data_IF_565447142717
#
_entry.id   IF_565447142717
#
_cell.length_a   1.000
_cell.length_b   1.000
_cell.length_c   1.000
_cell.angle_alpha   90.00
_cell.angle_beta   90.00
_cell.angle_gamma   90.00
#
_symmetry.space_group_name_H-M   'P 1'
#
loop_
_entity.id
_entity.type
_entity.pdbx_description
1 polymer ?
#
# COMPACT_ATOMS: atom_id res chain seq x y z
N UNK A 1 -9.54 2.73 -32.13
CA UNK A 1 -10.08 1.86 -31.77
C UNK A 1 -11.50 1.93 -32.15
N UNK A 2 -12.12 0.89 -33.16
CA UNK A 2 -13.37 1.02 -34.01
C UNK A 2 -14.33 1.23 -33.21
N UNK A 3 -15.39 1.87 -33.57
CA UNK A 3 -16.49 2.13 -32.80
C UNK A 3 -17.38 1.18 -33.42
N UNK A 4 -17.94 0.09 -32.23
CA UNK A 4 -18.67 -1.15 -32.54
C UNK A 4 -20.09 -0.18 -32.91
N UNK A 5 -20.45 -0.49 -33.78
CA UNK A 5 -22.09 -0.09 -34.51
C UNK A 5 -23.08 -0.80 -33.32
N UNK A 6 -23.69 -0.09 -32.90
CA UNK A 6 -24.74 -0.56 -31.78
C UNK A 6 -25.83 -0.42 -33.06
N UNK A 7 -26.27 -1.64 -33.10
CA UNK A 7 -28.15 -1.89 -33.61
C UNK A 7 -29.09 -1.30 -33.52
N UNK A 8 -29.90 -0.86 -33.94
CA UNK A 8 -31.08 -0.02 -33.74
C UNK A 8 -32.12 -0.58 -32.55
N UNK A 9 -32.25 -1.94 -33.04
CA UNK A 9 -32.62 -2.85 -32.06
C UNK A 9 -32.08 -2.99 -30.42
N UNK A 10 -31.19 -2.26 -30.15
CA UNK A 10 -30.56 -2.46 -28.61
C UNK A 10 -31.73 -1.13 -28.13
N UNK A 11 -31.52 -0.06 -28.97
CA UNK A 11 -31.65 1.24 -28.77
C UNK A 11 -33.35 1.03 -28.15
N UNK A 12 -34.09 0.53 -29.48
CA UNK A 12 -35.76 0.36 -29.16
C UNK A 12 -36.24 -0.74 -28.06
N UNK A 13 -35.60 -1.51 -27.92
CA UNK A 13 -35.41 -2.06 -26.66
C UNK A 13 -35.35 -2.05 -25.25
N UNK A 14 -34.70 -0.75 -25.30
CA UNK A 14 -34.47 0.38 -23.33
C UNK A 14 -35.72 1.26 -23.95
N UNK A 15 -36.23 2.01 -25.27
CA UNK A 15 -37.13 2.79 -25.23
C UNK A 15 -39.14 1.63 -24.28
N UNK A 16 -39.07 0.59 -24.86
CA UNK A 16 -39.52 -0.49 -24.81
C UNK A 16 -39.97 -1.04 -23.37
N UNK A 17 -38.39 -1.52 -22.81
CA UNK A 17 -38.62 -1.51 -21.12
C UNK A 17 -39.04 -0.70 -20.22
N UNK A 18 -39.52 0.45 -20.92
CA UNK A 18 -40.11 1.59 -19.69
C UNK A 18 -41.39 1.78 -20.33
N UNK A 19 -41.81 2.18 -21.73
CA UNK A 19 -43.07 2.82 -22.27
C UNK A 19 -43.73 1.54 -22.57
N UNK A 20 -43.99 0.07 -22.44
CA UNK A 20 -44.68 -0.71 -22.90
C UNK A 20 -45.88 -1.24 -21.98
N UNK A 21 -46.13 -0.03 -20.55
CA UNK A 21 -46.55 -0.98 -19.56
C UNK A 21 -48.23 0.05 -18.63
N UNK A 22 -48.42 0.78 -19.80
CA UNK A 22 -49.49 2.31 -19.12
C UNK A 22 -50.97 2.38 -19.95
N UNK A 23 -51.79 2.47 -19.16
CA UNK A 23 -52.87 2.77 -20.01
C UNK A 23 -52.98 4.09 -20.94
N UNK A 24 -51.93 5.15 -20.91
CA UNK A 24 -51.93 5.95 -21.55
C UNK A 24 -51.37 6.36 -23.13
N UNK A 25 -51.19 6.90 -23.69
CA UNK A 25 -51.13 6.93 -25.22
C UNK A 25 -50.07 7.67 -25.20
N UNK A 26 -49.19 6.30 -25.64
CA UNK A 26 -47.12 6.04 -24.94
C UNK A 26 -47.04 6.99 -26.53
N UNK A 27 -47.46 7.48 -27.71
CA UNK A 27 -47.36 8.49 -28.57
C UNK A 27 -47.60 9.63 -28.88
N UNK A 28 -47.70 10.82 -28.58
CA UNK A 28 -48.62 11.99 -29.32
C UNK A 28 -48.54 11.93 -30.82
N UNK A 29 -47.94 10.85 -31.84
CA UNK A 29 -48.08 11.29 -32.87
C UNK A 29 -48.68 10.13 -33.44
N UNK A 30 -49.86 11.13 -34.68
CA UNK A 30 -51.05 10.03 -35.45
C UNK A 30 -50.87 8.60 -35.70
N UNK A 31 -51.03 7.49 -36.13
CA UNK A 31 -50.81 6.01 -36.07
C UNK A 31 -50.64 6.15 -37.45
N UNK A 32 -51.20 6.90 -38.64
CA UNK A 32 -50.72 6.65 -39.87
C UNK A 32 -49.14 7.47 -39.96
N UNK A 33 -48.64 8.77 -39.18
CA UNK A 33 -47.20 9.10 -38.97
C UNK A 33 -46.32 7.75 -38.77
N UNK A 34 -46.68 7.02 -37.79
CA UNK A 34 -46.02 6.16 -37.37
C UNK A 34 -46.28 4.47 -37.98
N UNK A 35 -46.33 4.40 -38.25
CA UNK A 35 -46.94 3.44 -39.10
C UNK A 35 -45.58 3.83 -40.57
N UNK A 36 -45.66 4.86 -40.91
CA UNK A 36 -44.75 5.54 -41.75
C UNK A 36 -43.27 5.13 -41.63
N UNK A 37 -43.23 4.72 -40.25
CA UNK A 37 -41.90 4.92 -39.76
C UNK A 37 -41.60 3.69 -39.09
N UNK A 38 -42.46 2.50 -39.19
CA UNK A 38 -42.40 0.88 -38.65
C UNK A 38 -42.51 1.06 -36.94
N UNK A 39 -43.38 2.28 -36.34
CA UNK A 39 -43.19 2.15 -35.05
C UNK A 39 -41.69 2.40 -34.34
N UNK A 40 -41.13 3.39 -35.35
CA UNK A 40 -39.03 3.41 -34.94
C UNK A 40 -39.37 4.77 -33.89
N UNK A 41 -39.54 4.52 -32.74
CA UNK A 41 -38.96 5.91 -31.60
C UNK A 41 -38.02 6.33 -32.15
N UNK A 42 -36.53 5.70 -32.44
CA UNK A 42 -35.35 6.29 -32.60
C UNK A 42 -35.30 7.23 -33.83
N UNK A 43 -36.05 6.98 -35.06
CA UNK A 43 -36.11 8.00 -36.11
C UNK A 43 -36.69 9.50 -35.56
N UNK A 44 -37.45 9.43 -34.60
CA UNK A 44 -38.10 10.74 -34.75
C UNK A 44 -37.18 11.13 -32.99
N UNK A 45 -37.14 10.49 -32.10
CA UNK A 45 -36.42 10.90 -30.97
C UNK A 45 -35.15 11.23 -31.08
N UNK A 46 -34.04 10.48 -31.48
CA UNK A 46 -32.71 10.27 -31.71
C UNK A 46 -32.02 10.39 -33.08
N UNK A 47 -32.63 11.48 -33.98
CA UNK A 47 -32.37 11.64 -35.60
C UNK A 47 -30.59 11.70 -35.63
N UNK A 48 -30.24 11.29 -36.67
CA UNK A 48 -28.61 11.47 -37.28
C UNK A 48 -28.40 12.89 -37.25
N UNK A 49 -28.04 13.25 -36.45
CA UNK A 49 -27.17 14.89 -36.46
C UNK A 49 -25.92 14.96 -37.07
N UNK A 50 -25.82 15.49 -38.06
CA UNK A 50 -24.84 15.79 -38.11
C UNK A 50 -23.45 16.26 -37.62
N UNK A 51 -22.41 16.45 -37.47
CA UNK A 51 -20.97 17.52 -36.88
C UNK A 51 -21.16 19.08 -37.32
N UNK A 52 -22.58 19.62 -37.63
CA UNK A 52 -22.79 21.17 -37.65
C UNK A 52 -23.72 21.58 -36.80
N UNK A 53 -23.88 20.65 -35.93
CA UNK A 53 -24.90 21.44 -35.14
C UNK A 53 -24.12 21.31 -33.14
N UNK A 54 -22.72 20.92 -33.44
CA UNK A 54 -22.23 21.22 -32.15
C UNK A 54 -21.99 22.59 -32.60
N UNK A 55 -22.02 22.95 -31.34
CA UNK A 55 -21.84 24.71 -31.33
C UNK A 55 -20.39 24.91 -31.19
N UNK A 56 -19.66 25.18 -31.91
CA UNK A 56 -18.49 25.29 -32.90
C UNK A 56 -17.58 26.34 -31.09
N UNK A 57 -17.27 25.86 -30.48
CA UNK A 57 -17.01 26.32 -29.15
C UNK A 57 -15.62 26.50 -29.26
N UNK A 58 -15.22 28.09 -29.85
CA UNK A 58 -13.89 28.10 -29.99
C UNK A 58 -13.68 28.40 -28.26
N UNK A 59 -13.07 27.51 -27.65
CA UNK A 59 -12.00 27.48 -26.74
C UNK A 59 -10.67 28.48 -26.96
N UNK A 60 -11.03 29.66 -27.30
CA UNK A 60 -9.95 30.47 -26.65
C UNK A 60 -9.19 30.03 -25.58
N UNK A 61 -8.30 29.75 -25.21
CA UNK A 61 -7.16 29.78 -24.17
C UNK A 61 -7.23 30.52 -23.71
N UNK A 62 -7.51 31.39 -22.83
CA UNK A 62 -7.72 32.38 -22.16
C UNK A 62 -6.07 32.27 -21.39
N UNK A 63 -5.03 32.64 -22.11
CA UNK A 63 -3.41 32.42 -21.50
C UNK A 63 -3.82 33.08 -19.78
N UNK A 64 -4.04 32.41 -19.15
CA UNK A 64 -4.46 32.86 -17.34
C UNK A 64 -3.39 33.60 -17.10
N UNK A 65 -2.34 33.95 -17.27
CA UNK A 65 -1.08 34.90 -16.89
C UNK A 65 -1.62 35.01 -15.07
N UNK A 66 -0.69 33.95 -14.53
CA UNK A 66 -0.65 34.24 -12.98
C UNK A 66 0.19 35.48 -12.96
N UNK A 67 -0.68 36.65 -12.37
CA UNK A 67 0.14 37.70 -11.68
C UNK A 67 1.68 37.06 -11.35
N UNK A 68 2.39 37.77 -12.02
CA UNK A 68 3.82 37.66 -11.38
C UNK A 68 3.62 37.70 -9.86
N UNK A 69 3.66 37.00 -8.82
CA UNK A 69 3.27 37.24 -7.53
C UNK A 69 5.13 37.22 -6.92
N UNK A 70 5.86 37.85 -5.94
CA UNK A 70 6.96 38.13 -5.79
C UNK A 70 7.31 36.63 -5.33
N UNK A 71 8.64 36.18 -5.09
CA UNK A 71 9.32 34.62 -4.96
C UNK A 71 8.60 34.98 -3.40
N UNK A 72 8.87 35.65 -2.46
CA UNK A 72 8.50 36.17 -0.92
C UNK A 72 6.89 35.34 -1.28
N UNK A 73 5.88 36.57 -1.86
CA UNK A 73 4.98 36.31 -1.24
C UNK A 73 4.18 34.64 -1.83
N UNK A 74 4.71 34.28 -2.64
CA UNK A 74 4.45 32.42 -2.91
C UNK A 74 4.65 32.03 -2.00
N UNK A 75 5.64 32.09 -1.19
CA UNK A 75 6.18 31.27 -0.08
C UNK A 75 4.98 31.21 0.94
N UNK A 76 4.54 32.73 1.23
CA UNK A 76 3.65 32.86 2.42
C UNK A 76 2.10 32.25 2.04
N UNK A 77 1.85 32.48 0.88
CA UNK A 77 0.50 31.97 0.24
C UNK A 77 0.63 30.35 0.39
N UNK A 78 2.27 29.45 0.25
CA UNK A 78 1.94 28.11 0.41
C UNK A 78 2.65 27.60 1.95
N UNK A 79 2.42 28.23 2.49
CA UNK A 79 2.85 28.20 3.98
C UNK A 79 1.23 27.28 4.67
N UNK A 80 2.02 26.09 5.01
CA UNK A 80 1.29 25.12 5.92
C UNK A 80 0.80 25.82 7.42
N UNK A 81 -0.79 26.42 7.19
CA UNK A 81 -1.27 27.30 8.17
C UNK A 81 -1.62 25.84 9.38
N UNK A 82 -2.12 25.06 8.97
CA UNK A 82 -2.54 23.81 9.95
C UNK A 82 -3.83 22.90 8.90
N UNK A 83 -4.09 21.82 9.97
CA UNK A 83 -5.34 20.91 9.19
C UNK A 83 -6.55 21.66 10.31
N UNK A 84 -7.42 21.38 8.91
CA UNK A 84 -9.10 21.78 9.27
C UNK A 84 -9.63 20.52 9.04
N UNK A 85 -10.58 20.20 9.64
CA UNK A 85 -11.39 19.41 8.99
C UNK A 85 -12.79 19.56 8.78
N UNK A 86 -13.13 19.80 7.08
CA UNK A 86 -13.90 20.56 6.40
C UNK A 86 -15.56 19.70 6.55
N UNK A 87 -15.90 18.65 7.04
CA UNK A 87 -17.43 18.34 7.28
C UNK A 87 -17.65 18.00 9.12
N UNK A 88 -17.22 18.54 9.77
CA UNK A 88 -17.17 18.76 11.59
C UNK A 88 -16.20 19.97 11.97
N UNK A 89 -17.46 20.77 12.42
CA UNK A 89 -16.93 22.18 13.11
C UNK A 89 -15.96 21.76 14.35
N UNK A 90 -16.76 20.67 15.01
CA UNK A 90 -16.10 20.21 16.55
C UNK A 90 -15.49 18.99 16.58
N UNK A 91 -14.53 19.17 15.70
CA UNK A 91 -13.20 17.34 15.91
C UNK A 91 -13.05 17.76 17.16
N UNK A 92 -12.71 16.50 17.91
CA UNK A 92 -12.19 16.02 19.12
C UNK A 92 -10.60 15.93 18.94
N UNK A 93 -9.84 16.57 19.87
CA UNK A 93 -8.16 16.43 20.51
C UNK A 93 -8.09 15.51 19.57
N UNK A 94 -8.42 13.79 19.68
CA UNK A 94 -8.09 12.75 19.25
C UNK A 94 -7.67 12.51 18.04
N UNK A 95 -8.67 13.02 17.34
CA UNK A 95 -9.21 12.84 15.35
C UNK A 95 -8.11 14.43 14.84
N UNK A 96 -8.22 15.10 15.55
CA UNK A 96 -7.33 16.22 15.13
C UNK A 96 -5.90 15.81 14.95
N UNK A 97 -5.22 15.17 16.11
CA UNK A 97 -3.93 14.52 16.42
C UNK A 97 -3.54 13.27 15.14
N UNK A 98 -5.00 12.76 15.08
CA UNK A 98 -5.03 11.66 13.63
C UNK A 98 -4.78 12.43 12.26
N UNK A 99 -5.07 13.52 12.29
CA UNK A 99 -5.06 14.43 11.31
C UNK A 99 -3.54 14.95 10.87
N UNK A 100 -2.98 15.09 11.92
CA UNK A 100 -1.54 15.69 11.56
C UNK A 100 -0.30 14.37 11.19
N UNK A 101 -1.19 13.21 11.80
CA UNK A 101 0.17 11.84 11.82
C UNK A 101 -0.36 11.44 10.45
N UNK A 102 -1.45 11.51 9.93
CA UNK A 102 -1.82 11.20 8.01
C UNK A 102 -1.51 11.88 7.18
N UNK A 103 -1.41 13.00 7.85
CA UNK A 103 -0.42 14.69 6.58
C UNK A 103 0.94 14.51 7.12
N UNK A 104 1.37 13.76 8.01
CA UNK A 104 2.83 13.06 8.04
C UNK A 104 3.54 12.10 7.50
N UNK A 105 2.56 11.22 7.46
CA UNK A 105 2.66 10.05 6.84
C UNK A 105 2.46 9.92 5.03
N UNK A 106 2.06 10.92 5.13
CA UNK A 106 0.91 10.75 3.25
C UNK A 106 1.76 11.84 2.49
N UNK A 107 1.89 13.01 2.97
CA UNK A 107 2.65 14.27 2.44
C UNK A 107 3.91 14.87 2.24
N UNK A 108 4.11 14.99 4.14
CA UNK A 108 5.10 15.96 4.92
C UNK A 108 5.56 15.68 5.84
N UNK A 109 6.94 14.68 5.95
CA UNK A 109 7.65 14.35 7.25
C UNK A 109 8.07 15.19 7.64
N UNK A 110 7.40 15.98 8.21
CA UNK A 110 7.79 17.40 8.92
C UNK A 110 7.48 16.89 10.28
N UNK A 111 8.76 17.00 11.36
CA UNK A 111 8.57 17.13 13.11
C UNK A 111 7.69 17.79 13.43
N UNK A 112 7.72 19.31 13.17
CA UNK A 112 6.76 20.12 13.99
C UNK A 112 4.80 19.61 13.97
N UNK A 113 4.80 18.64 12.39
CA UNK A 113 3.27 18.46 12.66
C UNK A 113 3.15 16.67 13.79
N UNK A 114 4.42 16.48 14.02
CA UNK A 114 4.52 15.46 14.75
C UNK A 114 4.16 16.05 16.94
N UNK A 115 4.57 16.86 16.67
CA UNK A 115 4.77 17.88 18.19
C UNK A 115 3.29 18.48 18.25
N UNK A 116 2.64 19.22 17.09
CA UNK A 116 1.55 19.47 16.70
C UNK A 116 0.16 18.13 17.39
N UNK A 117 0.40 17.23 17.14
CA UNK A 117 -0.22 16.00 17.27
C UNK A 117 -0.32 15.23 18.44
N UNK A 118 1.50 15.44 19.34
CA UNK A 118 1.03 15.03 20.74
C UNK A 118 0.65 16.27 21.74
N UNK A 119 0.64 17.58 20.70
CA UNK A 119 0.02 18.17 22.06
C UNK A 119 -1.52 18.36 21.81
N UNK A 120 -2.01 17.86 20.98
CA UNK A 120 -3.51 17.32 20.87
C UNK A 120 -3.67 16.49 21.49
N UNK A 121 -3.21 15.28 21.54
CA UNK A 121 -3.23 13.85 22.30
C UNK A 121 -2.97 13.98 23.78
N UNK A 122 -2.13 15.25 23.89
CA UNK A 122 -2.03 15.28 25.62
C UNK A 122 -3.26 15.99 25.77
N UNK A 123 -4.06 16.48 25.60
CA UNK A 123 -5.63 17.46 25.73
C UNK A 123 -6.14 16.09 26.49
N UNK A 124 -6.19 14.36 25.49
CA UNK A 124 -7.50 13.95 25.54
C UNK A 124 -6.37 12.41 26.61
N UNK A 125 -5.63 12.56 27.22
CA UNK A 125 -4.84 11.31 27.59
C UNK A 125 -5.65 10.11 28.05
N UNK A 126 -6.46 10.56 29.12
CA UNK A 126 -7.18 9.53 29.91
C UNK A 126 -7.88 8.87 29.34
N UNK A 127 -8.51 9.38 28.09
CA UNK A 127 -9.23 8.96 26.74
C UNK A 127 -8.70 7.92 26.27
N UNK A 128 -7.43 8.18 25.59
CA UNK A 128 -6.33 7.18 24.95
C UNK A 128 -6.13 6.12 25.83
N UNK A 129 -5.62 6.30 27.12
CA UNK A 129 -5.46 5.26 27.87
C UNK A 129 -6.38 4.38 28.29
N UNK A 130 -7.80 4.55 28.22
CA UNK A 130 -8.71 3.98 29.02
C UNK A 130 -9.61 3.16 27.94
N UNK A 131 -9.51 3.92 26.67
CA UNK A 131 -10.72 3.78 25.62
C UNK A 131 -9.53 2.93 24.31
N UNK A 132 -8.20 3.66 23.57
CA UNK A 132 -7.52 3.32 22.94
C UNK A 132 -6.63 2.76 22.99
N UNK A 133 -6.41 2.19 24.38
CA UNK A 133 -5.27 1.49 24.54
C UNK A 133 -3.68 1.83 24.09
N UNK A 134 -3.81 3.61 24.27
CA UNK A 134 -2.89 4.08 23.97
C UNK A 134 -1.87 4.07 22.31
N UNK A 135 -2.78 3.72 21.67
CA UNK A 135 -2.55 3.29 20.24
C UNK A 135 -1.99 4.41 19.72
N UNK A 136 -2.46 5.66 19.22
CA UNK A 136 -1.72 6.79 19.11
C UNK A 136 -0.79 7.55 19.76
N UNK A 137 -0.74 7.41 20.47
CA UNK A 137 0.95 7.39 21.47
C UNK A 137 1.95 6.09 21.16
N UNK A 138 1.41 5.08 20.91
CA UNK A 138 2.08 4.54 19.88
C UNK A 138 2.64 4.66 18.76
N UNK A 139 1.80 4.96 17.86
CA UNK A 139 1.90 5.20 16.83
C UNK A 139 2.92 6.88 16.46
N UNK A 140 2.73 7.40 17.59
CA UNK A 140 3.34 9.05 17.34
C UNK A 140 4.82 8.73 17.36
N UNK A 141 5.69 8.18 18.80
CA UNK A 141 6.16 7.47 18.90
C UNK A 141 7.49 6.42 18.21
N UNK A 142 6.13 5.95 17.39
CA UNK A 142 7.05 5.01 16.59
C UNK A 142 7.53 6.16 15.19
N UNK A 143 6.61 6.84 14.79
CA UNK A 143 6.86 7.60 13.78
C UNK A 143 8.55 8.83 13.59
N UNK A 144 7.99 9.28 14.97
CA UNK A 144 9.49 9.95 16.04
C UNK A 144 10.80 8.84 15.76
N UNK A 145 10.59 7.61 15.65
CA UNK A 145 11.96 6.84 15.78
C UNK A 145 11.96 6.58 17.25
N UNK A 146 11.28 6.89 18.22
CA UNK A 146 11.61 6.58 19.51
C UNK A 146 11.21 5.66 20.07
N UNK A 147 11.59 4.32 19.89
CA UNK A 147 11.04 2.95 20.12
C UNK A 147 11.71 2.76 21.80
N UNK A 148 12.27 3.54 22.51
CA UNK A 148 11.72 3.42 23.88
C UNK A 148 10.75 3.62 24.54
N UNK A 149 10.07 4.70 24.14
CA UNK A 149 8.54 5.49 24.62
C UNK A 149 7.79 4.69 24.11
N UNK A 150 7.71 3.58 22.82
CA UNK A 150 6.90 2.73 22.24
C UNK A 150 6.39 1.30 23.24
N UNK A 151 8.07 0.81 23.81
CA UNK A 151 8.20 0.20 24.57
C UNK A 151 8.03 0.36 25.63
N UNK A 152 7.83 1.65 26.25
CA UNK A 152 7.27 2.25 27.80
C UNK A 152 5.66 1.94 27.65
N UNK A 153 4.60 2.34 26.58
CA UNK A 153 3.70 2.56 26.44
C UNK A 153 3.47 0.92 26.64
N UNK A 154 3.94 -0.06 25.44
CA UNK A 154 3.72 -1.26 25.68
C UNK A 154 3.80 -1.86 26.91
N UNK A 155 4.63 -1.96 28.09
CA UNK A 155 4.34 -2.33 29.49
C UNK A 155 3.25 -2.16 29.99
N UNK A 156 2.23 -1.57 29.65
CA UNK A 156 0.84 -1.32 30.37
C UNK A 156 -0.04 -2.46 29.41
N UNK A 157 0.37 -2.81 28.61
CA UNK A 157 -0.77 -3.45 27.47
C UNK A 157 -0.35 -4.91 26.91
N UNK A 158 -1.48 -5.61 26.96
CA UNK A 158 -1.20 -6.66 27.05
C UNK A 158 -1.47 -7.56 25.46
N UNK A 159 -0.58 -8.11 24.98
CA UNK A 159 -0.92 -8.52 23.48
C UNK A 159 -2.12 -9.30 23.17
N UNK A 160 -2.18 -10.21 23.77
CA UNK A 160 -3.79 -11.00 24.11
C UNK A 160 -5.33 -9.99 24.06
N UNK A 161 -4.51 -8.96 24.53
CA UNK A 161 -6.27 -7.79 24.58
C UNK A 161 -6.14 -7.02 23.99
N UNK A 162 -4.94 -6.68 23.33
CA UNK A 162 -4.83 -5.70 22.17
C UNK A 162 -5.22 -5.56 20.97
N UNK A 163 -6.62 -4.68 20.38
CA UNK A 163 -7.16 -4.72 19.77
C UNK A 163 -7.07 -4.31 18.04
N UNK A 164 -6.03 -3.40 17.86
CA UNK A 164 -5.08 -2.78 16.86
C UNK A 164 -4.51 -3.31 16.50
N UNK A 165 -4.01 -4.20 15.15
CA UNK A 165 -3.22 -4.71 14.72
C UNK A 165 -2.25 -3.87 14.04
N UNK A 166 -2.38 -2.72 13.70
CA UNK A 166 -0.82 -1.70 13.81
C UNK A 166 0.01 -1.36 14.73
N UNK A 167 -0.81 -1.24 16.42
CA UNK A 167 0.04 -0.98 17.31
C UNK A 167 0.19 -1.87 17.47
N UNK A 168 -0.38 -3.42 17.24
CA UNK A 168 0.75 -4.77 17.85
C UNK A 168 2.52 -4.40 17.26
N UNK A 169 1.90 -4.24 15.82
CA UNK A 169 2.99 -4.19 14.65
C UNK A 169 4.13 -3.61 15.27
N UNK A 170 3.83 -2.12 15.60
CA UNK A 170 4.55 -0.95 15.71
C UNK A 170 5.47 -1.48 16.92
N UNK A 171 4.35 -1.90 17.79
CA UNK A 171 5.35 -2.59 19.36
C UNK A 171 6.58 -3.48 18.69
N UNK A 172 5.85 -4.52 17.64
CA UNK A 172 6.90 -5.52 17.61
C UNK A 172 7.95 -5.04 16.91
N UNK A 173 7.85 -4.15 15.92
CA UNK A 173 8.92 -3.08 15.14
C UNK A 173 9.87 -2.85 16.27
N UNK A 174 9.33 -1.74 17.10
CA UNK A 174 9.79 -1.39 18.68
C UNK A 174 10.92 -2.08 19.42
N UNK A 175 10.73 -3.53 19.61
CA UNK A 175 10.90 -4.34 20.46
C UNK A 175 12.07 -4.96 19.29
N UNK A 176 12.13 -5.44 18.35
CA UNK A 176 12.83 -5.94 17.46
C UNK A 176 14.02 -5.15 16.72
N UNK A 177 13.80 -3.97 16.56
CA UNK A 177 14.82 -2.66 16.24
C UNK A 177 15.35 -2.64 17.47
N UNK A 178 15.07 -2.78 18.84
CA UNK A 178 15.90 -2.53 20.08
C UNK A 178 16.31 -3.83 19.55
N UNK A 179 16.78 -4.85 19.45
CA UNK A 179 17.78 -6.07 19.62
C UNK A 179 17.17 -7.16 20.70
N UNK A 180 15.51 -6.91 21.28
CA UNK A 180 14.35 -7.35 21.99
C UNK A 180 13.87 -8.57 21.15
N UNK A 181 14.17 -9.54 20.01
CA UNK A 181 13.22 -10.41 19.47
C UNK A 181 12.50 -11.36 20.09
N UNK A 182 12.59 -11.84 20.94
CA UNK A 182 11.92 -12.47 21.69
C UNK A 182 10.91 -11.97 22.34
N UNK A 183 10.94 -11.03 22.63
CA UNK A 183 9.46 -9.69 23.12
C UNK A 183 9.00 -9.28 21.95
N UNK A 184 9.53 -8.91 20.93
CA UNK A 184 8.73 -8.49 19.33
C UNK A 184 7.87 -9.70 18.75
N UNK A 185 7.92 -11.31 18.96
CA UNK A 185 7.16 -12.31 18.36
C UNK A 185 6.10 -12.39 18.90
N UNK A 186 5.60 -12.30 20.42
CA UNK A 186 4.14 -11.55 21.22
C UNK A 186 3.53 -11.04 20.19
N UNK A 187 4.04 -9.65 19.86
CA UNK A 187 3.36 -8.56 19.07
C UNK A 187 3.44 -8.73 17.79
N UNK A 188 4.26 -9.67 16.86
CA UNK A 188 4.14 -9.67 15.73
C UNK A 188 2.86 -10.50 15.12
N UNK A 189 3.29 -11.70 16.21
CA UNK A 189 1.49 -12.66 16.60
C UNK A 189 0.84 -12.35 16.54
N UNK A 190 0.31 -11.50 17.63
CA UNK A 190 -0.99 -10.83 17.79
C UNK A 190 -1.49 -9.87 16.45
N UNK A 191 -0.66 -8.92 15.77
CA UNK A 191 -0.69 -8.19 14.23
C UNK A 191 -1.29 -9.26 13.42
N UNK A 192 -0.72 -10.15 12.93
CA UNK A 192 -0.97 -11.66 12.55
C UNK A 192 -2.21 -12.23 12.29
N UNK A 193 -2.70 -12.05 13.76
CA UNK A 193 -4.12 -13.13 14.35
C UNK A 193 -4.72 -11.89 13.77
N UNK A 194 -4.86 -10.67 14.56
CA UNK A 194 -5.88 -9.53 14.19
C UNK A 194 -6.01 -9.28 12.70
N UNK A 195 -5.24 -9.39 11.94
CA UNK A 195 -5.52 -9.51 10.04
C UNK A 195 -4.48 -9.97 9.67
N UNK A 196 -5.20 -11.59 9.38
CA UNK A 196 -3.98 -12.52 8.66
C UNK A 196 -3.68 -12.23 7.33
N UNK A 197 -4.80 -11.68 6.83
CA UNK A 197 -4.28 -11.08 5.67
C UNK A 197 -3.41 -10.07 5.12
N UNK A 198 -2.95 -9.48 6.41
CA UNK A 198 -2.30 -8.35 5.95
C UNK A 198 -0.61 -9.10 6.25
N UNK A 199 -0.26 -9.58 4.63
CA UNK A 199 1.08 -10.78 4.79
C UNK A 199 2.42 -9.92 5.07
N UNK A 200 2.28 -8.55 5.15
CA UNK A 200 3.59 -8.01 5.78
C UNK A 200 3.53 -8.13 7.08
N UNK A 201 2.07 -8.10 7.85
CA UNK A 201 2.72 -8.62 9.36
C UNK A 201 2.76 -10.57 9.24
N UNK A 202 2.20 -11.21 8.51
CA UNK A 202 2.66 -12.43 8.46
C UNK A 202 4.29 -12.64 7.93
N UNK A 203 4.89 -11.70 7.48
CA UNK A 203 6.05 -11.70 7.01
C UNK A 203 7.04 -11.35 8.22
N UNK A 204 6.66 -10.29 8.87
CA UNK A 204 7.47 -9.95 9.92
C UNK A 204 7.31 -10.74 11.02
N UNK A 205 6.30 -11.71 11.62
CA UNK A 205 6.12 -12.67 12.27
C UNK A 205 7.20 -13.91 12.03
N UNK A 206 6.94 -14.65 10.87
CA UNK A 206 7.65 -15.37 10.20
C UNK A 206 9.69 -14.79 9.80
N UNK A 207 9.66 -13.66 9.89
CA UNK A 207 11.27 -13.32 10.06
C UNK A 207 12.03 -13.14 11.33
N UNK A 208 10.79 -12.62 12.00
CA UNK A 208 10.66 -12.88 14.01
C UNK A 208 11.46 -14.25 14.47
N UNK A 209 10.36 -15.63 14.05
CA UNK A 209 10.38 -16.56 14.26
C UNK A 209 11.70 -17.22 14.09
N UNK A 210 12.03 -17.02 12.30
CA UNK A 210 13.44 -17.12 11.98
C UNK A 210 14.71 -16.55 12.70
N UNK A 211 14.34 -15.36 13.29
CA UNK A 211 15.91 -14.67 14.25
C UNK A 211 15.46 -15.59 15.52
N UNK A 212 14.38 -16.23 15.52
CA UNK A 212 14.36 -17.09 16.56
C UNK A 212 14.85 -18.56 17.36
N UNK A 213 15.45 -19.09 15.60
CA UNK A 213 16.06 -20.38 15.52
C UNK A 213 14.26 -21.32 15.11
N UNK A 214 13.38 -20.76 15.53
CA UNK A 214 12.10 -21.04 15.13
C UNK A 214 11.56 -21.61 13.76
N UNK A 215 12.73 -22.48 13.26
CA UNK A 215 12.41 -22.92 11.97
C UNK A 215 11.23 -23.67 11.33
N UNK A 216 10.86 -24.54 11.95
CA UNK A 216 9.54 -24.76 12.06
C UNK A 216 8.24 -24.60 11.69
N UNK A 217 8.19 -23.06 12.55
CA UNK A 217 7.14 -22.87 12.49
C UNK A 217 7.31 -21.12 11.36
N UNK A 218 8.33 -20.54 11.20
CA UNK A 218 8.42 -19.42 9.95
C UNK A 218 8.49 -20.03 8.76
N UNK A 219 9.42 -21.64 8.80
CA UNK A 219 8.69 -22.32 7.27
C UNK A 219 7.09 -22.51 6.98
N UNK A 220 6.04 -22.03 8.31
CA UNK A 220 4.65 -22.43 7.65
C UNK A 220 4.10 -21.13 7.33
N UNK A 221 4.57 -20.27 8.05
CA UNK A 221 4.36 -18.93 8.32
C UNK A 221 4.77 -18.39 6.20
N UNK A 222 5.32 -18.44 5.96
CA UNK A 222 5.89 -18.37 4.60
C UNK A 222 5.27 -19.00 3.30
N UNK A 223 5.06 -20.22 4.17
CA UNK A 223 4.19 -21.19 2.89
C UNK A 223 2.89 -20.44 2.59
N UNK A 224 2.00 -19.77 4.19
CA UNK A 224 0.90 -19.29 4.08
C UNK A 224 0.90 -18.37 2.60
N UNK A 225 2.13 -17.45 3.59
CA UNK A 225 2.16 -16.32 2.52
C UNK A 225 2.30 -16.24 1.34
N UNK A 226 2.55 -17.56 0.72
CA UNK A 226 3.17 -18.03 -0.95
C UNK A 226 1.53 -18.63 -1.16
N UNK A 227 0.94 -19.30 -0.29
CA UNK A 227 -0.55 -19.99 -0.90
C UNK A 227 -1.56 -18.58 -0.93
N UNK A 228 -1.10 -17.47 -0.26
CA UNK A 228 -2.35 -16.18 -0.61
C UNK A 228 -1.53 -15.08 -1.60
N UNK A 229 -0.23 -15.17 -1.29
CA UNK A 229 0.78 -14.17 -2.76
C UNK A 229 1.30 -15.08 -2.88
N UNK A 230 1.54 -15.78 -4.46
CA UNK A 230 2.47 -16.69 -4.98
C UNK A 230 3.58 -15.71 -5.59
N UNK A 231 3.73 -14.48 -5.22
CA UNK A 231 4.38 -13.51 -5.93
C UNK A 231 5.28 -12.80 -4.90
N UNK A 232 4.71 -13.31 -4.00
CA UNK A 232 5.57 -12.34 -2.62
C UNK A 232 6.80 -12.79 -2.48
N UNK A 233 7.56 -12.01 -3.20
CA UNK A 233 9.40 -12.07 -3.40
C UNK A 233 9.72 -12.06 -2.02
N UNK A 234 9.50 -11.45 -0.86
CA UNK A 234 10.43 -11.46 0.16
C UNK A 234 10.01 -12.76 1.16
N UNK A 235 8.54 -13.53 0.76
CA UNK A 235 8.38 -14.78 1.25
C UNK A 235 9.29 -16.38 0.59
N UNK A 236 9.16 -16.00 -0.85
CA UNK A 236 10.10 -16.87 -1.46
C UNK A 236 11.94 -16.59 -1.27
N UNK A 237 12.42 -15.66 -0.39
CA UNK A 237 13.73 -14.92 -0.21
C UNK A 237 13.68 -15.75 1.35
N UNK A 238 13.11 -15.53 1.91
CA UNK A 238 12.76 -16.19 3.48
C UNK A 238 12.92 -17.94 3.29
N UNK A 239 11.79 -18.63 2.53
CA UNK A 239 12.36 -20.42 2.18
C UNK A 239 13.34 -20.28 1.78
N UNK A 240 13.71 -19.64 0.43
CA UNK A 240 15.05 -19.90 -0.04
C UNK A 240 16.44 -19.98 0.72
N UNK A 241 16.36 -19.42 2.12
CA UNK A 241 17.27 -19.22 2.60
C UNK A 241 17.21 -20.27 3.84
N UNK A 242 15.99 -20.46 4.22
CA UNK A 242 15.44 -21.92 5.06
C UNK A 242 16.17 -23.04 4.66
N UNK A 243 15.79 -22.96 3.49
CA UNK A 243 16.42 -24.39 2.63
C UNK A 243 17.92 -24.32 2.56
N UNK A 244 18.27 -23.82 2.16
CA UNK A 244 20.32 -23.25 2.33
C UNK A 244 20.45 -23.72 4.03
N UNK A 245 19.97 -23.61 4.74
CA UNK A 245 20.15 -23.87 6.05
C UNK A 245 20.15 -25.47 6.65
N UNK A 246 18.98 -26.03 5.65
CA UNK A 246 18.68 -27.31 5.81
C UNK A 246 19.12 -28.30 4.71
N UNK A 247 20.06 -27.02 4.25
CA UNK A 247 20.92 -28.36 2.94
C UNK A 247 20.05 -28.33 1.80
N UNK A 248 18.97 -27.79 1.41
CA UNK A 248 18.30 -28.36 0.54
C UNK A 248 18.10 -27.59 -0.64
N UNK A 249 19.30 -27.69 -1.41
CA UNK A 249 20.18 -26.94 -2.19
C UNK A 249 19.16 -26.74 -3.14
N UNK A 250 18.28 -27.58 -3.97
CA UNK A 250 17.49 -27.69 -5.05
C UNK A 250 16.67 -26.49 -4.90
N UNK A 251 15.87 -26.75 -3.51
CA UNK A 251 14.55 -25.74 -2.69
C UNK A 251 14.79 -24.50 -2.80
N UNK A 252 16.43 -24.62 -2.39
CA UNK A 252 16.75 -22.90 -1.92
C UNK A 252 17.00 -22.12 -3.24
N UNK A 253 17.78 -22.99 -4.33
CA UNK A 253 17.85 -21.98 -5.65
C UNK A 253 16.36 -22.04 -6.49
N UNK A 254 15.04 -23.19 -6.58
CA UNK A 254 14.22 -22.88 -6.93
C UNK A 254 13.32 -21.20 -6.49
N UNK A 255 13.43 -21.47 -5.25
CA UNK A 255 12.52 -20.41 -4.14
C UNK A 255 13.19 -18.69 -4.17
N UNK A 256 14.95 -18.72 -3.91
CA UNK A 256 15.43 -17.91 -4.31
C UNK A 256 16.06 -16.82 -6.09
N UNK A 257 15.43 -17.98 -6.45
CA UNK A 257 15.00 -17.53 -8.42
C UNK A 257 13.77 -16.87 -8.39
N UNK A 258 13.07 -17.25 -7.59
CA UNK A 258 11.23 -16.86 -8.09
C UNK A 258 11.40 -15.84 -7.15
N UNK A 259 12.25 -15.52 -5.87
CA UNK A 259 12.06 -14.04 -5.41
C UNK A 259 12.79 -13.18 -6.64
N UNK A 260 13.97 -13.33 -7.13
CA UNK A 260 14.34 -12.30 -8.06
C UNK A 260 13.45 -12.35 -9.12
N UNK A 261 12.68 -13.22 -9.45
CA UNK A 261 11.78 -13.14 -10.76
C UNK A 261 10.66 -12.00 -9.91
N UNK A 262 10.06 -12.41 -9.55
CA UNK A 262 8.87 -10.84 -8.90
C UNK A 262 9.66 -9.95 -8.34
N UNK A 263 10.90 -10.33 -7.73
CA UNK A 263 11.20 -8.67 -6.96
C UNK A 263 12.92 -8.65 -7.72
N UNK A 264 12.94 -8.37 -8.77
CA UNK A 264 14.85 -8.85 -9.80
C UNK A 264 15.55 -8.01 -9.04
N UNK A 265 15.33 -6.33 -8.05
CA UNK A 265 16.50 -5.41 -7.29
C UNK A 265 16.36 -6.08 -5.52
N UNK A 266 15.93 -7.21 -5.22
CA UNK A 266 15.49 -7.60 -4.12
C UNK A 266 17.02 -7.62 -3.15
N UNK A 267 17.63 -7.04 -2.49
CA UNK A 267 18.55 -6.78 -1.85
C UNK A 267 19.28 -8.37 -1.01
N UNK A 268 17.70 -8.74 -0.58
CA UNK A 268 18.83 -10.11 0.15
C UNK A 268 18.32 -11.39 -0.33
N UNK A 269 17.64 -11.59 -1.23
CA UNK A 269 17.40 -12.07 -2.59
C UNK A 269 18.99 -12.61 -3.29
N UNK A 270 19.27 -11.21 -3.18
CA UNK A 270 20.83 -11.24 -4.64
C UNK A 270 21.73 -12.25 -3.82
N UNK A 271 22.05 -11.54 -2.37
CA UNK A 271 22.67 -12.25 -1.68
C UNK A 271 22.50 -13.39 -0.97
N UNK A 272 21.39 -13.87 -0.58
CA UNK A 272 21.51 -15.36 -0.48
C UNK A 272 21.55 -16.04 -1.97
N UNK A 273 21.62 -15.66 -3.11
CA UNK A 273 21.49 -16.51 -4.43
C UNK A 273 23.17 -16.23 -4.65
N UNK A 274 23.73 -15.04 -4.09
CA UNK A 274 25.51 -15.18 -4.53
C UNK A 274 25.54 -16.28 -3.56
N UNK A 275 25.88 -16.33 -2.14
CA UNK A 275 25.88 -17.12 -1.30
C UNK A 275 25.36 -18.90 -1.93
N UNK A 276 24.79 -18.96 -2.77
CA UNK A 276 23.75 -20.68 -2.98
C UNK A 276 25.06 -20.58 -3.92
N UNK A 277 25.54 -19.68 -4.80
CA UNK A 277 25.64 -20.04 -5.88
C UNK A 277 27.53 -20.58 -5.32
N UNK A 278 28.10 -19.74 -4.53
CA UNK A 278 29.42 -19.57 -4.11
C UNK A 278 29.41 -21.11 -3.25
N UNK A 279 28.70 -21.46 -2.79
CA UNK A 279 28.56 -22.89 -2.14
C UNK A 279 28.09 -24.15 -2.69
N UNK A 280 27.92 -24.35 -3.97
CA UNK A 280 27.79 -24.79 -4.97
C UNK A 280 28.88 -24.84 -5.96
N UNK A 281 30.30 -24.05 -5.77
CA UNK A 281 31.13 -23.81 -6.37
C UNK A 281 31.10 -23.16 -8.22
N UNK A 282 29.87 -22.34 -8.17
CA UNK A 282 29.36 -21.75 -9.20
C UNK A 282 29.97 -20.36 -8.99
N UNK A 283 31.58 -19.87 -9.19
CA UNK A 283 31.64 -18.15 -8.46
C UNK A 283 31.40 -17.70 -9.47
N UNK A 284 31.64 -17.64 -11.17
CA UNK A 284 31.57 -17.08 -11.70
C UNK A 284 29.68 -16.51 -11.99
N UNK A 285 28.93 -17.37 -11.28
CA UNK A 285 27.75 -17.14 -11.34
C UNK A 285 27.44 -15.85 -10.25
N UNK A 286 28.12 -15.95 -9.19
CA UNK A 286 27.81 -15.64 -7.54
C UNK A 286 28.59 -14.20 -8.05
N UNK A 287 29.76 -14.46 -8.79
CA UNK A 287 30.33 -12.62 -9.47
C UNK A 287 29.44 -11.92 -9.99
N UNK A 288 29.13 -12.51 -11.15
CA UNK A 288 27.63 -12.12 -12.16
C UNK A 288 26.45 -11.21 -10.71
N UNK A 289 26.23 -11.95 -9.92
CA UNK A 289 24.80 -11.55 -8.96
C UNK A 289 25.35 -10.50 -8.39
N UNK A 290 26.78 -10.56 -7.95
CA UNK A 290 26.84 -9.52 -6.81
C UNK A 290 27.52 -7.92 -7.43
N UNK A 291 27.99 -8.28 -8.92
CA UNK A 291 28.26 -7.64 -9.55
C UNK A 291 26.78 -6.29 -10.06
N UNK A 292 25.83 -7.04 -9.70
CA UNK A 292 24.59 -6.83 -10.20
C UNK A 292 23.64 -5.71 -8.90
N UNK A 293 24.44 -6.54 -8.19
CA UNK A 293 23.96 -5.74 -6.55
C UNK A 293 24.92 -4.14 -5.86
N UNK A 294 25.85 -4.66 -6.40
CA UNK A 294 26.97 -3.54 -6.42
C UNK A 294 26.55 -2.19 -7.01
N UNK A 295 25.72 -3.12 -8.81
CA UNK A 295 25.13 -1.68 -9.29
C UNK A 295 24.28 -1.36 -8.95
N UNK A 296 23.48 -1.88 -7.99
CA UNK A 296 21.90 -1.68 -7.85
C UNK A 296 22.44 -1.24 -6.69
N UNK A 297 23.20 -0.85 -5.64
CA UNK A 297 23.36 -0.22 -4.25
C UNK A 297 24.92 -0.19 -4.03
N UNK A 298 25.36 0.84 -4.52
CA UNK A 298 26.67 1.03 -4.18
C UNK A 298 27.26 1.22 -2.98
N UNK A 299 26.30 1.13 -2.11
CA UNK A 299 27.25 1.20 -0.55
C UNK A 299 26.74 0.41 0.10
N UNK A 300 26.59 -1.00 -0.56
CA UNK A 300 26.39 -2.13 0.13
C UNK A 300 27.93 -2.81 0.28
N UNK A 301 28.20 -2.13 1.42
CA UNK A 301 29.35 -3.19 2.09
C UNK A 301 29.97 -4.59 1.77
N UNK A 302 28.80 -5.35 2.51
CA UNK A 302 28.76 -6.73 2.72
C UNK A 302 29.10 -7.38 1.03
N UNK A 303 28.41 -6.30 -0.25
CA UNK A 303 27.99 -7.14 -1.61
C UNK A 303 29.61 -6.79 -1.92
N UNK A 304 30.44 -6.06 -1.09
CA UNK A 304 31.88 -5.48 -2.02
C UNK A 304 32.54 -6.17 -1.10
N UNK A 305 32.60 -6.36 0.24
CA UNK A 305 33.77 -7.60 0.55
C UNK A 305 33.29 -9.01 0.08
N UNK A 306 32.15 -9.67 -0.10
CA UNK A 306 31.62 -11.24 -0.96
C UNK A 306 32.67 -10.77 -2.43
N UNK A 307 32.18 -10.12 -3.47
CA UNK A 307 32.97 -9.76 -4.35
C UNK A 307 34.79 -10.32 -4.29
N UNK A 308 35.28 -8.91 -3.34
CA UNK A 308 36.81 -9.60 -3.28
C UNK A 308 37.17 -10.75 -2.79
N UNK A 309 36.43 -11.70 -1.85
CA UNK A 309 36.27 -12.95 -1.66
C UNK A 309 36.49 -13.96 -2.40
N UNK A 310 35.91 -13.36 -3.83
CA UNK A 310 35.53 -14.28 -4.72
C UNK A 310 36.69 -14.03 -5.58
N UNK A 311 37.33 -13.33 -5.58
CA UNK A 311 38.38 -12.87 -6.70
C UNK A 311 39.95 -13.39 -6.16
N UNK A 312 39.94 -14.05 -4.84
CA UNK A 312 41.43 -14.49 -4.22
C UNK A 312 41.33 -16.73 -4.56
#
# INVERSE_FOLDING_TARGET
MSLKFTPNSQYTNACNSCHSGGKDVLCSETEEKRMLKDNNCITCHMPKNGSIDIPHVAVTDHYIRKRPVEKRDVSEITAFLGIVCYNNDNVDAITKARGFMEFYERYNPNQGLLDSALTYLDMDKEREANEKQNRDYVRIYFLLNNYKKVMEYATSLKPAHLTDAWTAYRIGEAYSQSGRVAEAKQWFNRAATIWPHALDFQNKYGACLLALNNIPEAKKVFQYIISENPQYGTAHTNLGFIYMQEGNNAMAYDHLNKALQYEPDSKQALINLAVWYHNNRLDNMAEKVLLHLVKKYPDNEQAKAMLADLAL
#
